data_IF_360268371258
#
_entry.id   IF_360268371258
#
_cell.length_a   1.000
_cell.length_b   1.000
_cell.length_c   1.000
_cell.angle_alpha   90.00
_cell.angle_beta   90.00
_cell.angle_gamma   90.00
#
_symmetry.space_group_name_H-M   'P 1'
#
loop_
_entity.id
_entity.type
_entity.pdbx_description
1 polymer ?
#
# COMPACT_ATOMS: atom_id res chain seq x y z
N UNK A 1 20.13 12.79 -0.07
CA UNK A 1 18.77 14.28 -0.43
C UNK A 1 17.97 13.60 -1.61
N UNK A 2 16.34 14.20 -0.80
CA UNK A 2 15.37 14.16 -1.60
C UNK A 2 15.54 15.08 -2.95
N UNK A 3 15.32 14.70 -4.17
CA UNK A 3 15.16 15.35 -5.17
C UNK A 3 14.34 16.59 -5.11
N UNK A 4 14.50 18.12 -5.34
CA UNK A 4 13.49 19.07 -4.85
C UNK A 4 13.73 19.94 -6.10
N UNK A 5 12.35 20.87 -6.35
CA UNK A 5 12.20 21.56 -7.75
C UNK A 5 11.20 23.07 -7.37
N UNK A 6 11.80 23.90 -7.60
CA UNK A 6 11.43 25.66 -8.07
C UNK A 6 10.42 25.39 -8.60
N UNK A 7 9.24 25.27 -8.21
CA UNK A 7 7.86 25.54 -9.45
C UNK A 7 7.06 27.29 -8.83
N UNK A 8 7.08 27.79 -10.02
CA UNK A 8 6.36 28.87 -10.44
C UNK A 8 4.98 28.25 -9.96
N UNK A 9 3.71 28.98 -9.85
CA UNK A 9 2.26 28.35 -9.19
C UNK A 9 1.45 27.99 -10.69
N UNK A 10 1.75 28.45 -11.68
CA UNK A 10 1.32 27.90 -13.02
C UNK A 10 1.76 26.63 -13.20
N UNK A 11 2.74 25.67 -12.87
CA UNK A 11 3.01 24.97 -12.67
C UNK A 11 3.12 23.58 -12.35
N UNK A 12 2.44 23.50 -11.33
CA UNK A 12 1.93 22.42 -10.58
C UNK A 12 1.08 21.33 -11.46
N UNK A 13 0.05 22.38 -11.68
CA UNK A 13 -1.23 21.70 -12.74
C UNK A 13 -0.60 21.26 -14.45
N UNK A 14 0.67 21.88 -14.38
CA UNK A 14 1.35 20.91 -15.63
C UNK A 14 2.26 19.65 -15.67
N UNK A 15 2.96 19.52 -14.48
CA UNK A 15 3.92 18.81 -14.49
C UNK A 15 3.34 17.48 -14.02
N UNK A 16 2.21 17.83 -12.64
CA UNK A 16 2.62 16.74 -11.89
C UNK A 16 1.07 15.58 -12.16
N UNK A 17 1.54 15.03 -13.24
CA UNK A 17 0.72 13.84 -14.01
C UNK A 17 0.29 12.64 -12.33
N UNK A 18 -1.28 12.67 -12.75
CA UNK A 18 -1.83 11.59 -11.77
C UNK A 18 -1.77 10.27 -12.44
N UNK A 19 -0.60 9.44 -11.35
CA UNK A 19 -0.03 8.08 -11.80
C UNK A 19 -0.42 7.14 -10.99
N UNK A 20 -1.08 5.89 -11.92
CA UNK A 20 -1.38 5.06 -11.01
C UNK A 20 -0.41 4.09 -10.63
N UNK A 21 -0.61 3.52 -9.53
CA UNK A 21 0.16 2.64 -8.53
C UNK A 21 -0.74 1.36 -9.14
N UNK A 22 -0.33 0.27 -9.97
CA UNK A 22 -1.30 -0.93 -9.71
C UNK A 22 -1.00 -2.06 -9.22
N UNK A 23 -1.63 -2.82 -8.44
CA UNK A 23 -1.86 -4.18 -7.60
C UNK A 23 -2.39 -5.00 -8.28
N UNK A 24 -2.32 -6.61 -8.05
CA UNK A 24 -2.98 -7.83 -8.45
C UNK A 24 -4.23 -7.57 -8.34
N UNK A 25 -5.12 -8.65 -9.28
CA UNK A 25 -7.05 -8.55 -8.86
C UNK A 25 -7.16 -6.75 -9.28
N UNK A 26 -6.60 -6.12 -10.34
CA UNK A 26 -6.55 -4.77 -10.96
C UNK A 26 -7.03 -4.07 -10.20
N UNK A 27 -6.91 -4.35 -8.75
CA UNK A 27 -6.50 -2.61 -8.01
C UNK A 27 -5.57 -1.79 -7.98
N UNK A 28 -6.28 -0.19 -8.23
CA UNK A 28 -4.96 0.83 -8.63
C UNK A 28 -5.44 1.33 -7.19
N UNK A 29 -4.10 2.24 -7.13
CA UNK A 29 -3.93 3.57 -6.51
C UNK A 29 -3.80 5.01 -7.08
N UNK A 30 -4.70 5.68 -7.39
CA UNK A 30 -3.92 6.93 -8.49
C UNK A 30 -3.33 7.73 -7.08
N UNK A 31 -1.94 8.65 -7.35
CA UNK A 31 -1.15 9.36 -6.84
C UNK A 31 -1.33 10.42 -7.27
N UNK A 32 -1.81 11.28 -6.68
CA UNK A 32 -1.87 12.88 -7.06
C UNK A 32 -1.05 13.95 -6.78
N UNK A 33 -0.95 14.70 -7.73
CA UNK A 33 1.08 15.79 -6.97
C UNK A 33 1.50 15.84 -5.58
N UNK A 34 0.70 16.55 -4.86
CA UNK A 34 0.02 15.90 -3.66
C UNK A 34 0.19 14.87 -2.43
N UNK A 35 0.16 13.91 -3.16
CA UNK A 35 0.54 12.62 -2.46
C UNK A 35 1.84 11.89 -2.84
N UNK A 36 2.59 13.07 -3.39
CA UNK A 36 4.47 12.46 -3.62
C UNK A 36 5.35 13.72 -3.82
N UNK A 37 4.73 14.81 -3.96
CA UNK A 37 5.39 16.07 -3.56
C UNK A 37 5.14 16.79 -2.38
N UNK A 38 6.32 16.92 -1.18
CA UNK A 38 5.71 17.70 0.03
C UNK A 38 6.06 19.51 -0.25
N UNK A 39 5.27 20.11 -0.10
CA UNK A 39 5.79 21.41 -0.14
C UNK A 39 6.62 21.95 0.69
N UNK A 40 7.77 22.26 0.50
CA UNK A 40 8.82 22.60 1.34
C UNK A 40 8.83 24.57 2.19
N UNK A 41 7.93 25.19 1.29
CA UNK A 41 7.43 27.15 1.59
C UNK A 41 8.29 26.94 0.13
N UNK A 42 8.80 28.05 0.46
CA UNK A 42 9.20 29.40 -0.51
C UNK A 42 10.73 29.73 -0.45
N UNK A 43 11.00 29.66 -1.39
CA UNK A 43 12.75 30.04 -1.40
C UNK A 43 12.50 31.33 -2.67
N UNK A 44 12.88 32.59 -1.92
CA UNK A 44 13.04 33.71 -3.19
C UNK A 44 11.71 34.00 -3.93
N UNK A 45 10.50 33.77 -2.57
CA UNK A 45 8.93 34.21 -3.59
C UNK A 45 8.77 33.05 -4.42
N UNK A 46 9.36 31.90 -4.37
CA UNK A 46 9.12 30.66 -5.32
C UNK A 46 8.63 29.13 -4.54
N UNK A 47 7.56 28.83 -5.04
CA UNK A 47 7.57 27.22 -4.23
C UNK A 47 8.52 26.37 -4.38
N UNK A 48 8.76 25.75 -3.59
CA UNK A 48 10.02 24.11 -3.26
C UNK A 48 9.42 23.19 -2.81
N UNK A 49 9.16 22.77 -4.15
CA UNK A 49 8.97 21.15 -3.75
C UNK A 49 9.81 20.01 -3.61
N UNK A 50 9.66 18.91 -3.21
CA UNK A 50 10.33 18.06 -3.19
C UNK A 50 9.85 16.65 -3.09
N UNK A 51 10.37 15.29 -4.06
CA UNK A 51 9.89 14.52 -4.00
C UNK A 51 9.95 13.38 -3.07
N UNK A 52 8.83 12.85 -2.68
CA UNK A 52 9.50 11.58 -1.13
C UNK A 52 9.21 10.40 -1.67
N UNK A 53 9.49 9.56 -2.93
CA UNK A 53 9.79 8.85 -3.24
C UNK A 53 11.16 8.55 -3.92
N UNK A 54 11.89 7.12 -3.55
CA UNK A 54 13.24 7.31 -3.67
C UNK A 54 13.22 6.09 -4.63
N UNK A 55 13.19 5.90 -6.16
CA UNK A 55 13.50 4.60 -6.39
C UNK A 55 14.68 4.18 -6.01
N UNK A 56 14.91 3.28 -4.90
CA UNK A 56 16.34 2.07 -5.35
C UNK A 56 15.98 0.63 -6.17
N UNK A 57 16.83 0.89 -6.75
CA UNK A 57 17.24 -0.60 -7.54
C UNK A 57 17.18 -1.91 -6.43
N UNK A 58 16.32 -2.02 -5.66
CA UNK A 58 15.48 -2.84 -4.63
C UNK A 58 14.50 -3.56 -5.72
N UNK A 59 14.90 -5.18 -4.63
CA UNK A 59 13.74 -6.04 -5.71
C UNK A 59 12.14 -5.88 -5.37
N UNK A 60 12.24 -4.88 -3.70
CA UNK A 60 11.36 -4.69 -3.19
C UNK A 60 11.45 -3.26 -3.21
N UNK A 61 9.53 -2.86 -3.55
CA UNK A 61 8.94 -2.11 -3.73
C UNK A 61 8.94 -1.46 -2.16
N UNK A 62 8.94 -0.36 -1.32
CA UNK A 62 8.68 -0.07 -0.14
C UNK A 62 7.48 1.11 -0.38
N UNK A 63 6.23 1.20 0.04
CA UNK A 63 5.24 1.96 0.46
C UNK A 63 5.39 2.83 1.88
N UNK A 64 6.08 3.72 2.03
CA UNK A 64 5.78 4.58 3.01
C UNK A 64 4.90 5.45 3.39
N UNK A 65 4.70 6.19 4.40
CA UNK A 65 3.88 7.10 5.29
C UNK A 65 3.02 8.20 4.62
N UNK A 66 4.11 9.11 3.17
CA UNK A 66 4.00 9.63 2.52
C UNK A 66 2.64 8.89 1.52
N UNK A 67 2.86 7.94 1.04
CA UNK A 67 1.66 7.39 -0.10
C UNK A 67 0.64 6.92 0.77
N UNK A 68 0.63 6.64 2.34
CA UNK A 68 -0.24 5.83 3.08
C UNK A 68 -1.16 7.19 3.92
N UNK A 69 -0.54 8.01 3.68
CA UNK A 69 -1.51 9.41 3.81
C UNK A 69 -2.72 9.56 3.21
N UNK A 70 -3.83 9.81 4.13
CA UNK A 70 -5.07 9.97 3.36
C UNK A 70 -5.86 8.55 2.93
N UNK A 71 -5.11 7.42 3.52
CA UNK A 71 -5.51 6.13 3.03
C UNK A 71 -6.00 5.11 4.59
N UNK A 72 -7.11 4.28 4.59
CA UNK A 72 -7.49 2.80 5.14
C UNK A 72 -6.75 1.99 4.70
N UNK A 73 -6.13 1.34 5.39
CA UNK A 73 -5.62 0.31 4.79
C UNK A 73 -5.99 -0.80 6.07
N UNK A 74 -6.64 -1.59 5.35
CA UNK A 74 -7.21 -3.17 5.72
C UNK A 74 -6.68 -4.41 5.94
N UNK A 75 -5.98 -4.83 6.82
CA UNK A 75 -5.18 -5.63 7.36
C UNK A 75 -6.23 -7.23 7.15
N UNK A 76 -6.72 -7.80 6.18
CA UNK A 76 -7.57 -9.04 6.06
C UNK A 76 -6.77 -10.51 6.70
N UNK A 77 -6.52 -10.54 7.67
CA UNK A 77 -5.56 -11.57 8.05
C UNK A 77 -6.64 -13.16 7.64
N UNK A 78 -7.80 -13.03 8.01
CA UNK A 78 -8.29 -14.23 7.34
C UNK A 78 -8.84 -14.76 6.23
N UNK A 79 -8.28 -13.69 4.96
CA UNK A 79 -8.53 -13.97 3.56
C UNK A 79 -6.73 -13.74 3.13
N UNK A 80 -6.04 -13.35 3.98
CA UNK A 80 -4.64 -13.38 3.66
C UNK A 80 -4.33 -12.17 2.61
N UNK A 81 -5.14 -10.92 2.68
CA UNK A 81 -5.25 -9.67 1.99
C UNK A 81 -5.40 -8.82 2.29
N UNK A 82 -4.76 -7.61 1.63
CA UNK A 82 -4.30 -6.06 2.09
C UNK A 82 -5.70 -5.36 0.54
N UNK A 83 -6.33 -4.48 1.70
CA UNK A 83 -7.22 -3.38 1.25
C UNK A 83 -6.95 -2.21 1.29
N UNK A 84 -7.05 -1.47 0.48
CA UNK A 84 -6.99 -0.19 0.76
C UNK A 84 -7.86 1.13 -0.08
N UNK A 85 -8.24 1.56 0.56
CA UNK A 85 -9.56 2.97 0.34
C UNK A 85 -8.60 4.14 0.47
N UNK A 86 -9.03 5.39 0.01
CA UNK A 86 -9.12 6.75 -0.09
C UNK A 86 -9.91 6.94 1.30
N UNK A 87 -9.22 7.72 2.55
CA UNK A 87 -10.31 8.36 3.87
C UNK A 87 -9.55 9.79 4.03
N UNK A 88 -10.20 10.83 4.53
CA UNK A 88 -9.55 12.05 4.92
C UNK A 88 -9.38 11.58 6.51
N UNK A 89 -8.12 11.43 6.66
CA UNK A 89 -8.14 11.18 8.30
C UNK A 89 -8.33 12.43 8.97
N UNK A 90 -8.43 13.39 8.87
CA UNK A 90 -9.40 14.39 9.84
C UNK A 90 -10.35 14.08 10.25
N UNK A 91 -11.21 13.37 9.86
CA UNK A 91 -12.87 12.60 9.69
C UNK A 91 -12.50 11.70 10.56
N UNK A 92 -13.26 11.42 12.12
CA UNK A 92 -13.77 10.46 12.84
C UNK A 92 -14.05 9.67 11.89
N UNK A 93 -13.22 8.08 12.57
CA UNK A 93 -13.72 6.83 11.60
C UNK A 93 -14.41 6.05 13.02
N UNK A 94 -15.55 5.53 12.13
CA UNK A 94 -16.56 4.57 13.19
C UNK A 94 -16.01 3.46 12.65
N UNK A 95 -15.19 2.56 13.80
CA UNK A 95 -15.19 1.56 13.61
C UNK A 95 -15.57 0.38 14.21
N UNK A 96 -16.13 -0.16 13.67
CA UNK A 96 -17.21 -2.00 13.89
C UNK A 96 -16.48 -3.00 13.99
N UNK A 97 -15.95 -3.15 15.51
CA UNK A 97 -15.66 -4.07 15.43
C UNK A 97 -16.50 -6.05 15.09
N UNK A 98 -16.56 -6.10 13.69
CA UNK A 98 -17.07 -7.30 13.53
C UNK A 98 -15.72 -8.38 14.18
N UNK A 99 -16.34 -8.86 15.14
CA UNK A 99 -15.30 -10.22 15.35
C UNK A 99 -16.21 -11.47 14.66
N UNK A 100 -15.81 -11.48 13.49
CA UNK A 100 -16.07 -13.02 13.03
C UNK A 100 -14.72 -13.82 13.56
N UNK A 101 -15.70 -14.64 14.45
CA UNK A 101 -14.77 -15.58 14.97
C UNK A 101 -14.61 -16.30 14.16
N UNK A 102 -12.86 -16.63 13.75
CA UNK A 102 -11.88 -17.12 12.98
C UNK A 102 -11.54 -18.46 14.10
N UNK A 103 -11.84 -19.50 13.55
CA UNK A 103 -11.36 -20.32 14.50
C UNK A 103 -10.02 -21.09 13.64
N UNK A 104 -9.09 -20.24 14.30
CA UNK A 104 -7.99 -20.36 14.01
C UNK A 104 -7.82 -22.02 14.01
N UNK A 105 -8.12 -22.38 14.68
CA UNK A 105 -8.30 -24.41 15.00
C UNK A 105 -8.71 -25.15 13.27
N UNK A 106 -10.14 -24.30 12.65
CA UNK A 106 -9.88 -25.43 11.71
C UNK A 106 -9.14 -24.96 10.26
N UNK A 107 -8.29 -23.55 10.56
CA UNK A 107 -7.26 -23.53 9.16
C UNK A 107 -6.07 -24.34 9.79
N UNK A 108 -5.80 -23.93 10.77
CA UNK A 108 -4.53 -25.25 11.51
C UNK A 108 -4.36 -26.43 11.18
N UNK A 109 -5.89 -26.92 11.34
CA UNK A 109 -5.94 -28.51 11.14
C UNK A 109 -6.23 -28.61 9.45
N UNK A 110 -6.64 -27.89 9.01
CA UNK A 110 -6.77 -28.14 7.24
C UNK A 110 -5.60 -28.06 6.78
N UNK A 111 -4.07 -27.66 7.24
CA UNK A 111 -3.28 -27.33 6.59
C UNK A 111 -2.41 -28.11 6.94
N UNK A 112 -2.36 -28.52 7.99
CA UNK A 112 -1.71 -29.76 8.93
C UNK A 112 -2.47 -31.33 7.79
N UNK A 113 -3.28 -31.53 8.06
CA UNK A 113 -4.03 -32.60 6.86
C UNK A 113 -3.32 -32.25 5.52
N UNK A 114 -3.59 -31.32 4.89
CA UNK A 114 -3.02 -30.94 3.95
C UNK A 114 -1.44 -31.66 3.42
N UNK A 115 -0.61 -31.41 4.57
CA UNK A 115 0.61 -31.80 4.65
C UNK A 115 0.79 -33.18 4.98
N UNK A 116 -0.21 -33.66 5.64
CA UNK A 116 -0.30 -35.44 6.15
C UNK A 116 -0.36 -35.98 4.74
N UNK A 117 -1.63 -35.69 3.95
CA UNK A 117 -1.80 -35.96 2.84
C UNK A 117 -0.86 -36.75 1.55
N UNK A 118 0.25 -35.17 1.81
CA UNK A 118 1.08 -34.71 0.26
C UNK A 118 2.29 -35.90 0.94
N UNK A 119 2.92 -35.52 2.46
CA UNK A 119 3.03 -36.82 2.87
C UNK A 119 3.38 -38.19 2.61
N UNK A 120 2.15 -38.45 2.76
CA UNK A 120 1.64 -40.24 2.39
C UNK A 120 1.27 -40.15 1.17
N UNK A 121 0.99 -39.61 -0.14
CA UNK A 121 0.77 -39.88 -1.44
C UNK A 121 2.70 -39.79 -1.98
N UNK A 122 3.47 -38.88 -1.02
CA UNK A 122 4.69 -38.83 -1.77
C UNK A 122 5.80 -40.17 -1.49
N UNK A 123 5.17 -40.64 0.29
CA UNK A 123 5.54 -42.55 -0.04
C UNK A 123 5.20 -43.69 -0.81
N UNK A 124 3.90 -43.73 -0.89
CA UNK A 124 3.31 -44.31 -1.81
C UNK A 124 3.82 -44.17 -3.42
N UNK A 125 3.57 -42.59 -3.97
CA UNK A 125 4.62 -42.90 -5.04
C UNK A 125 5.85 -42.89 -5.10
N UNK A 126 6.59 -43.40 -3.79
CA UNK A 126 8.59 -43.61 -3.98
C UNK A 126 8.39 -45.13 -3.69
N UNK A 127 7.31 -46.14 -3.73
CA UNK A 127 7.83 -47.15 -3.51
C UNK A 127 7.01 -47.98 -4.78
#
# INVERSE_FOLDING_TARGET
MYPCYLISSSFIENIAEVFPLNFVADASMNLTPTDYLEDMGFVDGVAKWCIHFIRRDLSLKILGDVMLKDRIIVYDLARQRIRLANYNCSLPTNVSITSGTYDVTRASTTYHMLEIILFILYLFLSQ
#
